data_IF_188871355554
#
_entry.id   IF_188871355554
#
_cell.length_a   1.000
_cell.length_b   1.000
_cell.length_c   1.000
_cell.angle_alpha   90.00
_cell.angle_beta   90.00
_cell.angle_gamma   90.00
#
_symmetry.space_group_name_H-M   'P 1'
#
loop_
_entity.id
_entity.type
_entity.pdbx_description
1 polymer ?
#
# COMPACT_ATOMS: atom_id res chain seq x y z
N UNK A 1 -10.28 4.90 -33.14
CA UNK A 1 -10.88 4.07 -32.33
C UNK A 1 -11.13 4.71 -30.88
N UNK A 2 -11.95 5.15 -30.34
CA UNK A 2 -12.54 6.10 -29.41
C UNK A 2 -11.76 6.43 -28.20
N UNK A 3 -10.95 7.46 -27.51
CA UNK A 3 -10.61 7.63 -26.11
C UNK A 3 -11.52 7.94 -25.28
N UNK A 4 -12.74 7.83 -25.27
CA UNK A 4 -13.51 8.35 -25.03
C UNK A 4 -14.34 7.19 -24.51
N UNK A 5 -14.35 5.86 -25.10
CA UNK A 5 -14.26 4.39 -24.89
C UNK A 5 -13.16 3.99 -23.76
N UNK A 6 -11.90 4.57 -23.59
CA UNK A 6 -11.12 4.18 -22.85
C UNK A 6 -11.27 4.87 -20.95
N UNK A 7 -11.76 5.92 -21.02
CA UNK A 7 -12.02 6.38 -19.55
C UNK A 7 -13.28 5.49 -19.35
N UNK A 8 -14.74 5.49 -20.44
CA UNK A 8 -15.13 4.52 -19.57
C UNK A 8 -14.88 2.91 -19.53
N UNK A 9 -13.62 2.44 -19.99
CA UNK A 9 -13.05 1.12 -19.51
C UNK A 9 -12.57 1.12 -18.52
N UNK A 10 -11.94 2.22 -17.45
CA UNK A 10 -11.87 2.42 -16.02
C UNK A 10 -12.86 2.35 -15.63
N UNK A 11 -14.30 2.66 -15.75
CA UNK A 11 -15.46 2.50 -14.98
C UNK A 11 -16.03 1.51 -15.82
N UNK A 12 -15.79 0.98 -17.05
CA UNK A 12 -16.50 -0.21 -17.88
C UNK A 12 -16.12 -1.51 -17.01
N UNK A 13 -15.05 -1.49 -16.37
CA UNK A 13 -13.91 -2.59 -15.77
C UNK A 13 -14.90 -2.62 -14.49
N UNK A 14 -14.95 -1.50 -13.76
CA UNK A 14 -16.38 -1.79 -12.65
C UNK A 14 -17.66 -2.35 -13.63
N UNK A 15 -17.83 -1.78 -14.39
CA UNK A 15 -19.82 -2.50 -14.84
C UNK A 15 -19.64 -3.81 -15.50
N UNK A 16 -18.45 -4.01 -16.39
CA UNK A 16 -18.70 -5.56 -17.15
C UNK A 16 -18.88 -6.83 -16.41
N UNK A 17 -18.54 -6.58 -14.92
CA UNK A 17 -18.35 -7.66 -14.22
C UNK A 17 -20.06 -8.18 -13.71
N UNK A 18 -20.79 -7.26 -14.19
CA UNK A 18 -21.99 -7.47 -13.21
C UNK A 18 -23.19 -8.70 -14.71
N UNK A 19 -22.72 -8.55 -15.48
CA UNK A 19 -23.56 -9.42 -16.43
C UNK A 19 -23.45 -11.13 -16.82
N UNK A 20 -22.48 -11.51 -16.15
CA UNK A 20 -21.87 -13.31 -16.11
C UNK A 20 -22.32 -13.73 -14.86
N UNK A 21 -22.74 -13.35 -14.07
CA UNK A 21 -22.59 -14.05 -12.35
C UNK A 21 -24.27 -14.53 -12.05
N UNK A 22 -24.66 -15.69 -13.03
CA UNK A 22 -26.20 -15.85 -12.66
C UNK A 22 -25.94 -17.52 -12.61
N UNK A 23 -24.59 -18.33 -12.55
CA UNK A 23 -24.72 -19.64 -12.24
C UNK A 23 -23.55 -19.95 -11.82
N UNK A 24 -23.76 -20.45 -10.80
CA UNK A 24 -22.28 -21.40 -9.78
C UNK A 24 -22.43 -21.10 -8.62
N UNK A 25 -23.51 -21.53 -8.04
CA UNK A 25 -23.01 -20.87 -6.08
C UNK A 25 -22.99 -21.42 -5.55
N UNK A 26 -22.18 -21.94 -5.03
CA UNK A 26 -21.52 -22.58 -3.77
C UNK A 26 -20.12 -23.11 -3.19
N UNK A 27 -19.18 -23.44 -4.26
CA UNK A 27 -17.85 -23.76 -3.98
C UNK A 27 -16.76 -23.05 -4.04
N UNK A 28 -17.23 -21.71 -4.64
CA UNK A 28 -16.33 -20.88 -4.98
C UNK A 28 -16.15 -19.65 -3.81
N UNK A 29 -16.60 -19.51 -2.95
CA UNK A 29 -16.67 -18.55 -2.28
C UNK A 29 -15.17 -18.59 -1.15
N UNK A 30 -14.59 -19.70 -1.14
CA UNK A 30 -13.87 -20.41 -0.28
C UNK A 30 -12.21 -19.38 -0.84
N UNK A 31 -12.22 -19.05 -1.58
CA UNK A 31 -10.57 -18.23 -2.40
C UNK A 31 -10.90 -16.88 -2.53
N UNK A 32 -11.74 -16.19 -2.56
CA UNK A 32 -12.29 -14.52 -2.43
C UNK A 32 -11.57 -13.90 -1.75
N UNK A 33 -10.39 -13.08 -1.63
CA UNK A 33 -10.28 -11.97 -0.70
C UNK A 33 -11.00 -10.54 -0.74
N UNK A 34 -11.66 -10.19 -1.57
CA UNK A 34 -13.05 -9.50 -1.88
C UNK A 34 -14.32 -10.19 -1.93
N UNK A 35 -15.20 -9.21 -1.65
CA UNK A 35 -16.66 -9.67 -1.77
C UNK A 35 -17.47 -8.59 -1.52
N UNK A 36 -18.87 -8.10 -2.10
CA UNK A 36 -19.84 -7.46 -1.86
C UNK A 36 -20.80 -8.01 -0.62
N UNK A 37 -21.40 -7.85 0.07
CA UNK A 37 -22.35 -8.42 0.78
C UNK A 37 -23.40 -7.32 0.76
N UNK A 38 -24.72 -8.21 0.86
CA UNK A 38 -26.08 -7.11 1.04
C UNK A 38 -26.44 -8.22 1.88
N UNK A 39 -26.60 -7.36 3.59
CA UNK A 39 -27.80 -7.55 4.21
C UNK A 39 -28.77 -6.81 4.93
N UNK A 40 -30.28 -6.94 4.87
CA UNK A 40 -31.00 -6.05 5.60
C UNK A 40 -31.20 -4.54 4.55
N UNK A 41 -30.51 -4.29 3.92
CA UNK A 41 -30.84 -3.19 3.16
C UNK A 41 -29.25 -2.06 3.07
N UNK A 42 -28.21 -2.92 3.68
CA UNK A 42 -26.93 -2.82 3.44
C UNK A 42 -26.71 -3.36 2.38
N UNK A 43 -25.42 -2.52 2.01
CA UNK A 43 -24.68 -3.20 1.26
C UNK A 43 -23.09 -2.82 1.36
N UNK A 44 -22.36 -3.82 1.68
CA UNK A 44 -21.15 -3.88 2.07
C UNK A 44 -19.90 -4.10 1.03
N UNK A 45 -19.05 -3.10 0.84
CA UNK A 45 -17.42 -3.81 0.19
C UNK A 45 -17.02 -4.31 1.43
N UNK A 46 -16.48 -5.72 1.20
CA UNK A 46 -15.40 -6.57 2.11
C UNK A 46 -14.16 -6.57 1.62
N UNK A 47 -13.19 -6.83 2.85
CA UNK A 47 -12.08 -7.67 2.54
C UNK A 47 -11.81 -8.46 3.13
N UNK A 48 -11.20 -9.51 3.27
CA UNK A 48 -10.59 -10.70 4.35
C UNK A 48 -9.26 -10.37 5.04
N UNK A 49 -9.08 -10.71 5.92
CA UNK A 49 -7.93 -10.94 6.44
C UNK A 49 -7.88 -12.53 7.29
N UNK A 50 -7.16 -13.76 6.38
CA UNK A 50 -6.79 -14.94 6.98
C UNK A 50 -5.56 -15.05 7.64
N UNK A 51 -5.89 -16.22 8.66
CA UNK A 51 -4.58 -16.13 9.31
C UNK A 51 -4.15 -17.76 8.75
N UNK A 52 -3.18 -17.97 8.79
CA UNK A 52 -2.48 -19.34 8.24
C UNK A 52 -1.41 -20.27 9.48
N UNK A 53 -1.92 -21.10 9.77
CA UNK A 53 -1.08 -21.79 11.07
C UNK A 53 -1.03 -23.25 10.16
N UNK A 54 0.75 -24.37 10.55
CA UNK A 54 0.84 -25.30 10.31
C UNK A 54 -0.39 -25.85 11.20
N UNK A 55 -0.94 -27.07 10.30
CA UNK A 55 -2.01 -27.76 11.01
C UNK A 55 -1.41 -28.61 12.34
N UNK A 56 -0.14 -28.98 12.83
CA UNK A 56 0.43 -29.26 13.93
C UNK A 56 0.06 -28.36 14.84
N UNK A 57 0.17 -26.90 14.85
CA UNK A 57 0.24 -25.92 15.82
C UNK A 57 1.20 -25.11 15.54
N UNK A 58 2.54 -25.68 14.99
CA UNK A 58 3.88 -25.37 15.20
C UNK A 58 4.49 -24.35 14.59
N UNK A 59 5.62 -23.87 14.67
CA UNK A 59 6.30 -22.81 13.87
C UNK A 59 5.42 -21.16 14.00
N UNK A 60 6.09 -19.84 13.06
CA UNK A 60 4.98 -19.21 12.77
C UNK A 60 4.00 -18.66 12.22
N UNK A 61 2.74 -17.92 13.21
CA UNK A 61 1.89 -17.72 12.46
C UNK A 61 2.08 -16.70 10.75
N UNK A 62 1.16 -16.78 10.08
CA UNK A 62 1.36 -15.90 8.64
C UNK A 62 -0.04 -15.32 8.75
N UNK A 63 -0.73 -14.06 9.10
CA UNK A 63 -1.46 -13.21 8.59
C UNK A 63 -1.52 -12.68 7.15
N UNK A 64 -2.48 -12.89 6.40
CA UNK A 64 -2.91 -12.30 4.89
C UNK A 64 -4.05 -11.03 5.23
N UNK A 65 -3.79 -9.99 5.16
CA UNK A 65 -4.73 -8.91 5.54
C UNK A 65 -4.67 -7.89 4.26
N UNK A 66 -5.66 -8.77 3.74
CA UNK A 66 -5.75 -8.15 1.99
C UNK A 66 -6.63 -6.28 2.18
N UNK A 67 -6.21 -5.27 1.49
CA UNK A 67 -7.03 -4.10 2.11
C UNK A 67 -7.35 -3.74 0.26
N UNK A 68 -8.21 -2.56 0.81
CA UNK A 68 -7.95 -1.46 -0.62
C UNK A 68 -7.66 -0.13 -0.47
N UNK A 69 -7.19 0.05 -1.37
CA UNK A 69 -6.10 2.02 -1.04
C UNK A 69 -7.39 2.82 -0.78
N UNK A 70 -8.74 2.99 -1.15
CA UNK A 70 -9.98 3.77 -0.56
C UNK A 70 -10.69 3.10 0.33
N UNK A 71 -11.56 3.46 1.66
CA UNK A 71 -12.29 3.03 2.49
C UNK A 71 -12.30 4.00 3.56
N UNK A 72 -13.85 3.48 4.38
CA UNK A 72 -14.26 4.44 5.52
C UNK A 72 -13.00 4.39 6.17
N UNK A 73 -13.08 5.36 7.21
CA UNK A 73 -12.16 5.66 8.25
C UNK A 73 -11.71 4.21 8.79
N UNK A 74 -13.23 4.30 10.00
CA UNK A 74 -13.07 3.29 10.42
C UNK A 74 -12.52 1.77 10.25
N UNK A 75 -12.83 1.22 8.81
CA UNK A 75 -11.89 0.26 8.40
C UNK A 75 -10.38 0.31 8.24
N UNK A 76 -10.03 1.20 8.27
CA UNK A 76 -8.33 1.53 8.32
C UNK A 76 -8.01 1.34 9.92
N UNK A 77 -8.43 1.67 11.10
CA UNK A 77 -8.57 2.05 11.91
C UNK A 77 -9.04 0.32 12.68
N UNK A 78 -9.92 -0.39 12.07
CA UNK A 78 -9.83 -1.92 12.24
C UNK A 78 -8.16 -2.80 11.58
N UNK A 79 -8.36 -2.03 10.44
CA UNK A 79 -6.90 -2.76 9.95
C UNK A 79 -6.11 -2.36 10.70
N UNK A 80 -5.79 -1.57 11.45
CA UNK A 80 -4.30 -1.38 11.95
C UNK A 80 -4.86 -2.03 13.21
N UNK A 81 -6.19 -2.30 13.95
CA UNK A 81 -6.06 -3.34 14.98
C UNK A 81 -5.82 -4.55 14.98
N UNK A 82 -6.04 -5.20 13.73
CA UNK A 82 -5.81 -6.33 13.15
C UNK A 82 -3.93 -6.38 13.27
N UNK A 83 -3.35 -5.73 12.50
CA UNK A 83 -2.05 -5.77 12.03
C UNK A 83 -1.17 -5.75 13.24
N UNK A 84 -1.46 -4.61 14.21
CA UNK A 84 -0.89 -4.84 15.92
C UNK A 84 -1.06 -5.91 16.67
N UNK A 85 -1.66 -7.06 16.24
CA UNK A 85 -1.25 -8.41 16.72
C UNK A 85 -0.07 -9.40 16.02
N UNK A 86 0.53 -9.02 15.11
CA UNK A 86 1.67 -8.83 14.50
C UNK A 86 3.04 -8.55 14.99
N UNK A 87 3.86 -9.50 15.19
CA UNK A 87 5.43 -8.85 15.59
C UNK A 87 6.47 -8.15 14.16
N UNK A 88 5.97 -8.78 13.11
CA UNK A 88 6.43 -8.28 11.72
C UNK A 88 4.93 -7.91 10.67
N UNK A 89 5.33 -6.75 10.39
CA UNK A 89 4.05 -6.33 9.08
C UNK A 89 4.93 -5.96 7.88
N UNK A 90 4.84 -6.37 6.85
CA UNK A 90 5.33 -6.81 5.59
C UNK A 90 4.15 -5.68 4.78
N UNK A 91 4.48 -4.54 4.41
CA UNK A 91 3.84 -3.74 3.68
C UNK A 91 3.93 -3.19 2.08
N UNK A 92 3.19 -3.29 1.86
CA UNK A 92 2.84 -2.52 0.11
C UNK A 92 3.58 -1.42 -0.02
N UNK A 93 4.61 -1.47 -0.84
CA UNK A 93 5.23 0.30 -0.88
C UNK A 93 6.09 0.49 -2.22
N UNK A 94 5.59 0.91 -3.41
CA UNK A 94 6.54 1.03 -4.59
C UNK A 94 7.07 2.06 -4.34
N UNK A 95 8.53 1.50 -4.26
CA UNK A 95 9.57 2.77 -3.59
C UNK A 95 10.34 2.91 -4.74
N UNK A 96 11.56 3.92 -4.21
CA UNK A 96 13.01 3.57 -5.07
C UNK A 96 14.26 2.74 -4.35
N UNK A 97 14.50 2.46 -5.40
CA UNK A 97 15.36 1.03 -5.19
C UNK A 97 16.09 1.32 -3.64
N UNK A 98 16.99 2.56 -3.59
CA UNK A 98 17.81 2.61 -2.33
C UNK A 98 16.63 2.67 -0.76
N UNK A 99 15.06 2.52 -1.03
CA UNK A 99 14.38 2.39 -0.14
C UNK A 99 14.15 1.24 0.75
N UNK A 100 14.73 0.13 0.25
CA UNK A 100 14.46 -1.28 0.25
C UNK A 100 15.55 -1.86 1.42
N UNK A 101 16.86 -0.75 1.84
CA UNK A 101 17.92 -1.59 2.83
C UNK A 101 18.87 -1.81 2.04
N UNK A 102 19.62 -2.24 2.60
CA UNK A 102 21.36 -2.31 2.25
C UNK A 102 22.30 -3.80 1.83
N UNK A 103 21.70 -4.17 2.66
CA UNK A 103 21.75 -5.75 2.74
C UNK A 103 21.82 -6.89 1.48
N UNK A 104 23.19 -6.97 1.16
CA UNK A 104 23.89 -7.95 0.38
C UNK A 104 24.49 -9.30 0.53
N UNK A 105 24.38 -10.09 -0.23
CA UNK A 105 25.12 -11.79 -0.48
C UNK A 105 26.82 -11.26 -0.39
N UNK A 106 27.17 -10.47 -1.61
CA UNK A 106 28.49 -10.21 -1.41
C UNK A 106 28.97 -8.08 -0.66
N UNK A 107 29.89 -8.02 -1.03
CA UNK A 107 30.26 -6.79 -0.75
C UNK A 107 30.10 -6.16 -1.85
N UNK A 108 31.01 -6.44 -3.17
CA UNK A 108 30.12 -5.78 -4.26
C UNK A 108 28.44 -5.32 -4.12
N UNK A 109 27.68 -6.39 -3.63
CA UNK A 109 26.34 -6.01 -3.78
C UNK A 109 26.22 -5.26 -2.09
N UNK A 110 26.37 -5.04 -1.70
CA UNK A 110 26.37 -4.10 -0.50
C UNK A 110 26.70 -3.09 -0.77
N UNK A 111 28.15 -2.62 -1.25
CA UNK A 111 28.58 -1.84 -1.70
C UNK A 111 27.57 -0.41 -2.63
N UNK A 112 26.75 -1.24 -3.74
CA UNK A 112 26.15 -1.29 -4.70
C UNK A 112 24.57 -0.84 -3.98
N UNK A 113 24.00 -1.55 -3.18
CA UNK A 113 22.97 -1.16 -2.45
C UNK A 113 22.93 0.21 -0.96
N UNK A 114 24.28 0.12 -1.02
CA UNK A 114 24.94 1.68 0.04
C UNK A 114 24.55 2.29 -0.99
N UNK A 115 25.32 2.83 -2.33
CA UNK A 115 24.82 3.20 -3.37
C UNK A 115 23.52 4.42 -3.77
N UNK A 116 22.45 3.07 -3.84
CA UNK A 116 21.18 3.01 -4.08
C UNK A 116 20.43 4.09 -2.89
N UNK A 117 20.87 3.74 -1.73
CA UNK A 117 20.35 4.04 -0.52
C UNK A 117 21.05 5.82 0.17
N UNK A 118 22.08 5.78 -0.39
CA UNK A 118 22.63 7.44 0.08
C UNK A 118 21.69 8.01 -1.22
N UNK A 119 21.68 7.98 -2.67
CA UNK A 119 21.17 8.39 -3.39
C UNK A 119 19.81 8.52 -3.23
N UNK A 120 18.70 7.75 -2.69
CA UNK A 120 17.40 7.93 -2.12
C UNK A 120 17.54 9.03 -0.83
N UNK A 121 17.96 8.85 -0.27
CA UNK A 121 18.54 9.67 0.96
C UNK A 121 18.78 11.00 0.77
N UNK A 122 19.59 11.31 -0.28
CA UNK A 122 19.95 12.30 -0.81
C UNK A 122 18.64 13.15 -1.33
N UNK A 123 17.76 12.57 -2.43
CA UNK A 123 17.04 13.02 -2.70
C UNK A 123 15.75 13.21 -1.97
N UNK A 124 15.72 13.23 -0.73
CA UNK A 124 15.00 13.60 0.49
C UNK A 124 15.56 14.51 1.11
N UNK A 125 16.50 14.78 1.19
CA UNK A 125 17.61 16.03 1.58
C UNK A 125 17.08 17.10 0.75
N UNK A 126 17.19 16.58 -0.58
CA UNK A 126 17.40 17.49 -1.47
C UNK A 126 15.68 18.17 -1.77
N UNK A 127 14.44 17.58 -1.20
CA UNK A 127 13.30 17.81 -0.75
C UNK A 127 13.17 18.43 0.48
N UNK A 128 14.06 18.61 1.27
CA UNK A 128 14.27 19.31 2.65
C UNK A 128 14.78 20.79 2.17
N UNK A 129 15.82 20.61 1.65
CA UNK A 129 16.37 21.83 1.21
C UNK A 129 15.42 22.86 0.23
N UNK A 130 14.53 22.40 -0.21
CA UNK A 130 13.26 23.10 -1.23
C UNK A 130 12.37 23.78 -0.86
N UNK A 131 11.93 22.95 0.35
CA UNK A 131 10.44 23.20 1.27
C UNK A 131 11.53 24.12 2.43
N UNK A 132 12.98 24.69 2.67
CA UNK A 132 13.15 25.42 3.91
C UNK A 132 14.35 25.90 3.50
N UNK A 133 15.05 26.30 2.60
CA UNK A 133 15.83 26.86 2.33
C UNK A 133 17.35 26.68 2.76
N UNK A 134 17.41 25.66 3.05
CA UNK A 134 18.78 25.42 3.89
C UNK A 134 18.48 23.78 3.81
N UNK A 135 20.20 23.52 3.87
CA UNK A 135 20.26 21.78 4.17
C UNK A 135 19.63 21.28 5.90
N UNK A 136 19.15 20.38 5.93
CA UNK A 136 18.94 20.07 7.44
C UNK A 136 19.86 19.83 8.10
N UNK A 137 20.12 19.93 9.59
CA UNK A 137 21.00 19.98 10.24
C UNK A 137 21.74 19.06 10.38
N UNK A 138 20.70 17.64 10.90
CA UNK A 138 20.84 16.18 10.99
C UNK A 138 20.28 15.61 10.23
N UNK A 139 20.62 13.88 10.57
CA UNK A 139 20.16 12.57 9.68
C UNK A 139 17.86 12.64 10.48
N UNK A 140 18.36 13.04 12.12
CA UNK A 140 17.02 13.60 13.11
C UNK A 140 16.37 14.14 12.56
N UNK A 141 16.66 15.48 12.00
CA UNK A 141 16.20 16.96 11.39
C UNK A 141 15.29 16.24 10.27
N UNK A 142 15.97 15.46 9.50
CA UNK A 142 15.68 14.95 7.93
C UNK A 142 14.72 14.08 8.13
N UNK A 143 14.58 13.21 8.77
CA UNK A 143 13.86 12.00 8.78
C UNK A 143 12.32 13.07 10.00
N UNK A 144 12.78 13.36 10.33
CA UNK A 144 11.63 14.19 10.54
C UNK A 144 10.55 14.75 10.12
N UNK A 145 10.98 15.57 9.27
CA UNK A 145 10.54 16.46 7.85
C UNK A 145 10.31 15.14 7.39
N UNK A 146 10.55 13.93 7.03
CA UNK A 146 10.06 12.95 5.48
C UNK A 146 9.01 11.98 5.70
N UNK A 147 8.76 12.20 7.73
CA UNK A 147 8.18 11.16 8.29
C UNK A 147 6.63 11.97 8.28
N UNK A 148 7.00 13.30 8.71
CA UNK A 148 5.69 14.11 8.81
C UNK A 148 4.60 14.60 7.57
N UNK A 149 5.77 14.25 6.22
CA UNK A 149 4.61 14.11 4.63
C UNK A 149 4.33 12.42 4.31
N UNK A 150 4.84 11.50 4.91
CA UNK A 150 4.62 10.51 4.71
C UNK A 150 5.17 9.83 5.62
N UNK A 151 4.58 8.90 6.34
CA UNK A 151 4.96 7.90 7.19
C UNK A 151 5.66 6.68 6.99
N UNK A 152 4.75 6.41 5.17
CA UNK A 152 5.53 5.27 4.70
C UNK A 152 7.27 5.28 4.65
N UNK A 153 7.67 6.47 4.63
CA UNK A 153 9.04 6.68 4.37
C UNK A 153 9.83 6.53 5.64
N UNK A 154 9.03 6.34 6.71
CA UNK A 154 9.95 6.24 8.31
C UNK A 154 10.96 4.68 7.75
N UNK A 155 10.32 3.55 8.16
CA UNK A 155 11.49 2.45 7.77
C UNK A 155 12.19 2.69 6.86
N UNK A 156 11.97 2.73 5.54
CA UNK A 156 12.94 2.73 4.44
C UNK A 156 13.72 4.28 4.18
N UNK A 157 13.31 5.01 5.28
CA UNK A 157 14.32 6.27 5.67
C UNK A 157 15.26 5.83 6.78
N UNK A 158 14.88 4.82 7.78
CA UNK A 158 16.06 4.58 8.59
C UNK A 158 16.66 3.06 8.31
N UNK A 159 16.29 2.14 7.19
CA UNK A 159 17.00 1.06 6.62
C UNK A 159 17.98 1.97 5.55
N UNK A 160 17.59 2.99 4.72
CA UNK A 160 18.62 4.00 4.12
C UNK A 160 20.03 4.57 4.74
N UNK A 161 19.31 4.68 5.84
CA UNK A 161 20.99 5.78 6.69
C UNK A 161 21.70 4.56 7.29
N UNK A 162 21.33 2.95 7.01
CA UNK A 162 22.61 2.12 7.31
C UNK A 162 23.26 1.68 6.29
N UNK A 163 24.50 1.59 6.01
CA UNK A 163 24.93 0.98 5.08
C UNK A 163 25.48 -0.57 4.84
N UNK A 164 25.69 -1.15 3.93
CA UNK A 164 25.45 -2.93 3.59
C UNK A 164 26.17 -3.52 4.56
N UNK A 165 26.89 -2.91 5.47
CA UNK A 165 27.87 -3.14 6.38
C UNK A 165 27.80 -3.46 7.82
N UNK A 166 26.20 -2.72 8.22
CA UNK A 166 25.52 -2.62 9.48
C UNK A 166 25.70 -1.32 10.11
N UNK A 167 27.06 -0.46 9.37
CA UNK A 167 26.83 1.23 10.14
C UNK A 167 26.41 2.15 9.71
N UNK A 168 26.24 2.98 10.82
CA UNK A 168 25.37 4.53 10.39
C UNK A 168 26.00 5.20 9.15
N UNK A 169 25.48 5.78 8.44
CA UNK A 169 26.04 6.82 7.37
C UNK A 169 26.40 7.89 7.96
N UNK A 170 27.71 8.32 7.78
CA UNK A 170 27.95 9.31 8.16
C UNK A 170 27.21 10.85 7.51
N UNK A 171 26.78 11.86 8.38
CA UNK A 171 26.18 12.90 7.75
C UNK A 171 26.90 14.07 8.26
N UNK A 172 27.17 15.00 7.20
CA UNK A 172 27.84 16.58 7.67
C UNK A 172 26.68 17.71 6.64
N UNK A 173 26.63 18.71 7.45
CA UNK A 173 26.36 19.72 6.84
C UNK A 173 26.95 20.89 7.35
N UNK A 174 27.26 21.86 6.60
CA UNK A 174 28.37 23.34 6.77
C UNK A 174 27.98 23.71 5.34
N UNK A 175 27.51 25.37 5.64
CA UNK A 175 28.20 26.60 4.79
C UNK A 175 26.88 26.28 3.54
N UNK A 176 25.69 25.69 4.22
CA UNK A 176 24.77 25.39 2.82
C UNK A 176 25.00 24.01 1.77
N UNK A 177 25.75 23.21 2.34
CA UNK A 177 26.68 21.63 1.68
C UNK A 177 26.18 20.83 2.34
N UNK A 178 25.99 19.58 1.98
CA UNK A 178 26.13 18.87 2.87
C UNK A 178 26.79 17.36 2.23
N UNK A 179 26.92 16.28 3.12
CA UNK A 179 27.63 14.73 2.51
C UNK A 179 27.50 13.95 3.53
N UNK A 180 26.60 12.63 2.47
CA UNK A 180 26.51 11.37 3.08
C UNK A 180 27.73 10.67 3.13
N UNK A 181 28.72 9.61 3.76
CA UNK A 181 29.55 9.03 3.82
C UNK A 181 29.15 7.63 4.35
N UNK A 182 29.79 6.63 3.66
CA UNK A 182 29.96 5.00 4.01
C UNK A 182 31.40 4.69 4.08
N UNK A 183 32.05 4.20 5.14
CA UNK A 183 33.47 3.74 5.47
C UNK A 183 33.56 2.48 4.91
N UNK A 184 32.94 2.14 3.53
CA UNK A 184 33.19 0.80 2.96
C UNK A 184 32.96 -0.63 3.26
N UNK A 185 33.83 -1.25 2.97
CA UNK A 185 33.70 -3.01 3.77
C UNK A 185 34.73 -2.69 4.67
N UNK A 186 35.97 -1.95 4.84
CA UNK A 186 36.87 -2.22 6.11
C UNK A 186 36.16 -1.32 7.20
N UNK A 187 35.33 -0.21 7.21
CA UNK A 187 35.03 1.02 8.41
C UNK A 187 36.18 1.66 8.80
N UNK A 188 36.99 1.50 7.93
CA UNK A 188 37.84 2.67 7.81
C UNK A 188 38.09 3.57 6.88
N UNK A 189 38.68 4.70 6.97
CA UNK A 189 38.74 5.84 6.15
C UNK A 189 39.84 5.59 5.05
N UNK A 190 39.27 5.50 3.43
CA UNK A 190 39.96 5.40 2.22
C UNK A 190 40.07 4.24 1.71
N UNK A 191 40.86 3.23 1.36
CA UNK A 191 40.67 1.90 1.08
C UNK A 191 40.83 1.94 -0.35
N UNK A 192 40.27 0.58 -0.78
CA UNK A 192 40.04 0.48 -2.60
C UNK A 192 39.10 -0.81 -2.89
N UNK A 193 38.60 -0.76 -3.89
CA UNK A 193 37.88 -1.47 -4.25
C UNK A 193 36.30 -1.25 -3.14
N UNK A 194 35.55 -2.53 -2.85
CA UNK A 194 34.66 -2.85 -1.95
C UNK A 194 34.92 -2.04 -0.53
N UNK A 195 36.13 -1.72 0.16
CA UNK A 195 36.98 -1.15 1.10
C UNK A 195 36.46 0.51 1.03
N UNK A 196 36.80 1.11 -0.25
CA UNK A 196 36.85 2.74 -0.68
C UNK A 196 35.46 3.06 -0.21
N UNK A 197 35.87 3.97 0.79
CA UNK A 197 34.83 5.25 0.98
C UNK A 197 34.17 5.88 -0.13
N UNK A 198 32.50 5.91 0.09
CA UNK A 198 31.53 5.80 -0.54
C UNK A 198 31.20 7.20 0.11
N UNK A 199 31.64 8.46 -0.91
CA UNK A 199 31.18 9.53 -0.33
C UNK A 199 30.44 10.09 -1.77
N UNK A 200 29.09 10.89 -1.25
CA UNK A 200 27.86 11.54 -2.12
C UNK A 200 27.71 12.81 -1.64
N UNK A 201 28.58 13.90 -2.04
CA UNK A 201 28.29 15.48 -1.67
C UNK A 201 27.29 15.93 -2.34
N UNK A 202 26.22 16.78 -1.96
CA UNK A 202 25.78 17.96 -2.61
C UNK A 202 26.86 18.42 -3.39
N UNK A 203 26.86 18.62 -4.71
CA UNK A 203 27.60 19.40 -5.63
C UNK A 203 26.90 20.75 -5.25
N UNK A 204 27.60 21.84 -4.31
CA UNK A 204 27.14 22.86 -4.16
C UNK A 204 27.41 23.77 -5.87
N UNK A 205 26.16 23.83 -6.30
CA UNK A 205 25.97 24.21 -7.82
C UNK A 205 26.34 23.54 -8.58
N UNK A 206 25.32 23.06 -9.58
CA UNK A 206 25.34 22.66 -11.06
C UNK A 206 26.07 23.61 -11.41
N UNK A 207 26.51 23.87 -12.22
CA UNK A 207 26.90 25.02 -12.95
C UNK A 207 25.92 25.85 -13.42
N UNK A 208 25.92 27.18 -13.86
CA UNK A 208 24.73 27.65 -14.48
C UNK A 208 24.11 27.43 -15.99
N UNK A 209 24.98 26.64 -16.74
CA UNK A 209 25.04 25.40 -17.61
C UNK A 209 24.20 24.31 -17.39
N UNK A 210 23.95 23.74 -16.22
CA UNK A 210 23.64 22.41 -15.95
C UNK A 210 22.48 22.81 -15.26
N UNK A 211 22.03 23.86 -15.11
CA UNK A 211 20.57 24.50 -15.20
C UNK A 211 19.81 24.88 -16.50
N UNK A 212 20.72 25.23 -17.47
CA UNK A 212 19.89 25.68 -18.75
C UNK A 212 19.36 24.26 -19.39
N UNK A 213 19.79 23.02 -18.78
CA UNK A 213 19.37 21.84 -18.85
C UNK A 213 18.60 20.59 -18.44
N UNK A 214 18.49 21.80 -16.59
CA UNK A 214 17.11 21.23 -16.31
C UNK A 214 16.27 21.39 -17.43
N UNK A 215 15.28 20.30 -17.43
CA UNK A 215 14.10 20.43 -17.99
C UNK A 215 13.01 21.38 -17.00
N UNK A 216 12.58 22.51 -17.76
CA UNK A 216 12.21 23.64 -17.06
C UNK A 216 11.02 22.60 -16.15
N UNK A 217 11.05 22.96 -14.64
CA UNK A 217 10.39 22.24 -14.07
C UNK A 217 8.88 22.51 -14.56
N UNK A 218 7.69 21.35 -14.78
CA UNK A 218 6.84 21.79 -15.23
C UNK A 218 5.97 22.92 -14.00
N UNK A 219 5.70 24.38 -14.42
CA UNK A 219 5.40 25.11 -13.71
C UNK A 219 4.55 24.94 -13.09
N UNK A 220 3.42 24.04 -12.58
CA UNK A 220 2.54 23.29 -11.65
C UNK A 220 2.93 22.25 -10.65
N UNK A 221 3.76 23.71 -9.37
CA UNK A 221 3.92 22.83 -8.37
C UNK A 221 3.08 21.72 -7.90
N UNK A 222 4.21 20.74 -7.40
CA UNK A 222 3.59 19.26 -7.16
C UNK A 222 1.87 19.42 -6.25
N UNK A 223 1.52 20.33 -5.34
CA UNK A 223 0.50 20.53 -4.89
C UNK A 223 -0.69 20.95 -5.56
N UNK A 224 -0.48 21.25 -6.84
CA UNK A 224 -1.80 21.78 -8.27
C UNK A 224 -1.91 20.16 -8.72
N UNK A 225 -1.27 19.06 -8.54
CA UNK A 225 -1.65 18.21 -9.26
C UNK A 225 -2.99 17.68 -8.05
N UNK A 226 -3.93 17.88 -8.43
CA UNK A 226 -5.19 17.20 -7.34
C UNK A 226 -5.38 16.21 -7.79
N UNK A 227 -5.01 15.36 -6.77
CA UNK A 227 -4.93 13.74 -6.68
C UNK A 227 -6.15 13.25 -7.03
N UNK A 228 -6.48 12.42 -7.70
CA UNK A 228 -7.30 12.28 -8.55
C UNK A 228 -8.17 10.98 -7.32
N UNK A 229 -7.31 10.38 -6.75
CA UNK A 229 -6.96 9.37 -6.13
C UNK A 229 -8.06 10.00 -5.01
N UNK A 230 -8.03 11.20 -4.09
CA UNK A 230 -8.43 12.20 -3.27
C UNK A 230 -9.97 12.24 -3.90
N UNK A 231 -10.37 13.07 -4.75
CA UNK A 231 -11.26 13.62 -5.43
C UNK A 231 -12.37 12.14 -5.28
N UNK A 232 -11.65 10.71 -6.16
CA UNK A 232 -13.06 9.96 -6.19
C UNK A 232 -12.87 9.74 -4.49
N UNK A 233 -12.11 9.50 -3.73
CA UNK A 233 -12.51 9.00 -2.32
C UNK A 233 -13.11 10.04 -1.93
N UNK A 234 -13.00 11.17 -2.22
CA UNK A 234 -14.30 12.60 -1.55
C UNK A 234 -15.54 12.76 -2.24
N UNK A 235 -15.54 12.08 -3.39
CA UNK A 235 -16.89 11.82 -4.04
C UNK A 235 -17.71 10.50 -3.52
N UNK A 236 -16.66 9.74 -3.33
CA UNK A 236 -17.82 8.91 -2.50
C UNK A 236 -17.43 8.35 -0.79
N UNK A 237 -17.39 9.76 0.56
CA UNK A 237 -17.22 9.74 1.21
C UNK A 237 -16.17 8.79 1.73
N UNK A 238 -15.00 8.52 1.11
CA UNK A 238 -14.44 7.57 2.03
C UNK A 238 -12.77 8.49 2.42
N UNK A 239 -11.81 7.62 2.86
CA UNK A 239 -10.51 8.06 2.87
C UNK A 239 -9.65 7.57 2.13
N UNK A 240 -8.19 7.88 2.15
CA UNK A 240 -7.64 7.27 1.35
C UNK A 240 -6.13 6.86 2.20
N UNK A 241 -6.13 5.05 2.38
CA UNK A 241 -5.42 4.63 2.91
C UNK A 241 -3.79 5.02 3.09
N UNK A 242 -3.32 5.47 2.56
CA UNK A 242 -1.77 6.36 2.80
C UNK A 242 -1.80 7.55 3.64
N UNK A 243 -2.95 8.11 3.70
CA UNK A 243 -3.39 9.08 4.88
C UNK A 243 -4.27 8.39 6.11
N UNK A 244 -4.64 7.71 6.17
CA UNK A 244 -5.58 6.73 7.46
C UNK A 244 -4.85 6.33 8.21
N UNK A 245 -3.24 5.27 7.51
CA UNK A 245 -2.88 4.44 8.18
C UNK A 245 -1.18 5.08 8.69
N UNK A 246 -0.78 5.15 9.70
CA UNK A 246 0.46 5.48 10.53
C UNK A 246 1.58 4.52 10.22
N UNK A 247 2.39 4.62 8.91
CA UNK A 247 3.10 3.38 8.90
C UNK A 247 4.37 3.83 9.78
N UNK A 248 4.78 4.65 10.66
CA UNK A 248 5.84 4.68 11.36
C UNK A 248 5.66 4.04 12.67
N UNK A 249 5.81 2.59 12.70
CA UNK A 249 5.63 2.03 13.83
C UNK A 249 6.73 0.59 13.99
N UNK A 250 7.17 0.05 14.94
CA UNK A 250 8.00 -1.05 15.33
C UNK A 250 7.48 -2.58 14.58
N UNK A 251 8.13 -3.25 14.03
CA UNK A 251 8.20 -4.22 13.47
C UNK A 251 7.49 -4.01 11.87
N UNK A 252 7.12 -2.80 11.68
CA UNK A 252 6.64 -2.49 10.09
C UNK A 252 7.73 -2.62 9.16
N UNK A 253 8.07 -3.01 8.19
CA UNK A 253 8.80 -3.19 7.01
C UNK A 253 8.18 -3.48 5.55
N UNK A 254 8.84 -2.61 4.86
CA UNK A 254 8.55 -2.17 3.70
C UNK A 254 9.00 -3.85 2.63
N UNK A 255 7.99 -4.48 1.82
CA UNK A 255 8.10 -5.32 1.50
C UNK A 255 8.07 -5.24 -0.11
N UNK A 256 8.65 -4.63 -1.15
CA UNK A 256 7.73 -4.68 -2.50
C UNK A 256 9.14 -4.91 -3.78
N UNK A 257 9.07 -5.03 -4.94
CA UNK A 257 10.03 -4.74 -5.72
C UNK A 257 10.25 -2.96 -6.24
N UNK A 258 11.07 -2.55 -6.17
CA UNK A 258 11.91 -1.39 -6.25
C UNK A 258 10.87 -0.76 -8.19
N UNK A 259 10.30 0.48 -7.72
CA UNK A 259 10.04 1.16 -8.92
C UNK A 259 11.04 1.14 -10.35
N UNK A 260 12.69 0.97 -10.33
CA UNK A 260 13.48 0.90 -10.82
C UNK A 260 13.30 -0.21 -11.55
N UNK A 261 13.49 -1.31 -11.02
CA UNK A 261 13.58 -2.91 -11.06
C UNK A 261 11.98 -3.02 -12.09
N UNK A 262 10.74 -2.90 -11.51
CA UNK A 262 9.84 -3.01 -12.47
C UNK A 262 10.31 -2.63 -13.78
N UNK A 263 10.70 -1.06 -13.79
CA UNK A 263 10.59 -0.72 -15.14
C UNK A 263 11.85 -0.82 -15.93
N UNK A 264 13.27 -1.92 -15.36
CA UNK A 264 14.42 -2.43 -15.77
C UNK A 264 13.98 -4.01 -16.26
N UNK A 265 12.73 -4.70 -15.88
CA UNK A 265 12.22 -5.89 -16.46
C UNK A 265 11.28 -6.02 -17.11
N UNK A 266 10.66 -4.39 -17.25
CA UNK A 266 10.27 -4.54 -18.53
C UNK A 266 10.56 -4.01 -19.85
N UNK A 267 12.09 -3.03 -19.35
CA UNK A 267 13.03 -3.09 -20.84
C UNK A 267 13.58 -4.09 -21.13
N UNK A 268 14.55 -4.63 -20.21
CA UNK A 268 15.15 -5.64 -20.68
C UNK A 268 14.49 -6.91 -21.47
N UNK A 269 13.15 -6.44 -21.24
CA UNK A 269 11.98 -7.70 -22.20
C UNK A 269 11.40 -7.31 -23.57
N UNK A 270 12.14 -5.77 -23.60
CA UNK A 270 10.86 -4.89 -24.63
C UNK A 270 9.58 -5.21 -24.74
N UNK A 271 8.88 -4.89 -23.55
CA UNK A 271 7.85 -5.01 -22.64
C UNK A 271 7.23 -3.60 -22.54
N UNK A 272 6.15 -3.58 -23.00
CA UNK A 272 5.31 -1.97 -22.19
C UNK A 272 4.30 -2.43 -21.24
N UNK A 273 4.05 -2.04 -20.35
CA UNK A 273 2.75 -2.44 -19.34
C UNK A 273 2.01 -0.82 -19.68
N UNK A 274 0.81 -1.53 -20.07
CA UNK A 274 -0.30 -0.30 -20.32
C UNK A 274 -1.14 0.22 -19.10
N UNK A 275 -0.71 -0.49 -17.94
CA UNK A 275 -1.52 0.20 -16.94
C UNK A 275 -0.01 1.66 -16.27
N UNK A 276 1.19 1.49 -16.40
CA UNK A 276 1.79 1.90 -16.00
C UNK A 276 2.25 3.09 -17.06
N UNK A 277 1.93 2.81 -18.26
CA UNK A 277 2.17 4.28 -19.26
C UNK A 277 0.67 5.41 -18.87
N UNK A 278 -0.58 4.42 -18.71
CA UNK A 278 -1.93 5.17 -18.20
C UNK A 278 -1.66 6.19 -17.23
N UNK A 279 -0.93 5.33 -15.76
CA UNK A 279 -0.40 6.42 -14.75
C UNK A 279 0.52 7.59 -14.97
N UNK A 280 1.13 7.22 -15.58
CA UNK A 280 2.49 7.63 -16.39
C UNK A 280 1.71 8.99 -17.37
N UNK A 281 0.86 8.89 -18.17
CA UNK A 281 0.30 9.76 -19.42
C UNK A 281 -0.57 10.66 -18.71
N UNK A 282 -0.70 12.22 -18.00
CA UNK A 282 -1.60 12.93 -17.51
C UNK A 282 -2.57 13.55 -18.58
N UNK A 283 -3.20 12.75 -18.86
CA UNK A 283 -4.04 13.19 -20.28
C UNK A 283 -4.89 14.08 -19.36
N UNK A 284 -5.28 15.49 -19.33
CA UNK A 284 -5.86 16.38 -18.75
C UNK A 284 -7.00 16.29 -19.06
N UNK A 285 -7.54 16.51 -20.13
CA UNK A 285 -8.70 16.05 -20.45
C UNK A 285 -9.57 14.96 -20.23
N UNK A 286 -9.19 13.39 -20.24
CA UNK A 286 -9.88 12.81 -19.44
C UNK A 286 -10.00 12.87 -18.14
N UNK A 287 -8.81 13.28 -17.67
CA UNK A 287 -8.84 13.40 -15.60
C UNK A 287 -10.31 15.07 -15.66
N UNK A 288 -10.11 15.51 -16.19
CA UNK A 288 -11.27 16.75 -16.29
C UNK A 288 -12.41 16.47 -16.87
N UNK A 289 -12.48 15.33 -17.53
CA UNK A 289 -14.31 14.56 -17.76
C UNK A 289 -14.06 13.46 -16.38
N UNK A 290 -13.49 12.78 -16.09
CA UNK A 290 -14.04 11.87 -15.06
C UNK A 290 -13.95 13.03 -13.61
N UNK A 291 -13.72 13.90 -13.28
CA UNK A 291 -13.58 14.94 -12.29
C UNK A 291 -15.32 15.60 -12.14
N UNK A 292 -15.69 16.11 -13.30
CA UNK A 292 -17.04 15.94 -13.95
C UNK A 292 -18.00 15.41 -14.00
N UNK A 293 -17.55 14.29 -13.99
CA UNK A 293 -18.37 12.88 -13.65
C UNK A 293 -18.54 12.97 -12.08
N UNK A 294 -17.49 12.54 -11.71
CA UNK A 294 -17.46 12.34 -9.80
C UNK A 294 -18.12 13.45 -9.26
N UNK A 295 -18.28 14.67 -9.54
CA UNK A 295 -18.90 15.98 -8.97
C UNK A 295 -20.26 16.15 -9.09
N UNK A 296 -20.73 15.26 -10.49
CA UNK A 296 -22.11 15.10 -10.87
C UNK A 296 -23.00 14.34 -9.46
N UNK A 297 -22.03 13.24 -9.64
CA UNK A 297 -22.34 11.87 -8.63
C UNK A 297 -21.95 11.89 -7.66
N UNK A 298 -21.00 12.77 -6.76
CA UNK A 298 -20.79 13.19 -5.67
C UNK A 298 -21.69 12.67 -4.23
N UNK A 299 -21.75 12.01 -3.39
CA UNK A 299 -22.58 12.14 -2.54
C UNK A 299 -23.37 11.08 -2.67
N UNK A 300 -23.92 10.39 -4.00
CA UNK A 300 -24.99 9.82 -4.29
C UNK A 300 -24.75 8.35 -3.51
N UNK A 301 -25.66 7.89 -3.14
CA UNK A 301 -26.37 6.46 -2.29
C UNK A 301 -26.07 5.42 -3.98
N UNK A 302 -26.37 5.53 -4.75
CA UNK A 302 -27.13 4.72 -5.56
C UNK A 302 -25.42 4.68 -6.43
N UNK A 303 -24.29 5.86 -6.62
CA UNK A 303 -23.40 6.01 -7.08
C UNK A 303 -22.61 4.54 -6.49
N UNK A 304 -22.56 4.94 -4.77
CA UNK A 304 -21.72 4.29 -3.83
C UNK A 304 -22.01 2.89 -3.90
N UNK A 305 -23.62 2.65 -4.47
CA UNK A 305 -24.24 0.58 -4.35
C UNK A 305 -23.69 0.16 -5.78
N UNK A 306 -23.36 1.02 -6.90
CA UNK A 306 -22.95 0.82 -7.69
C UNK A 306 -21.49 0.26 -7.88
N UNK A 307 -20.77 1.41 -7.06
CA UNK A 307 -19.09 1.11 -6.88
C UNK A 307 -18.88 -0.57 -5.94
N UNK A 308 -19.53 0.00 -4.94
CA UNK A 308 -19.61 -1.44 -4.14
C UNK A 308 -19.85 -2.68 -5.23
N UNK A 309 -20.81 -3.11 -5.72
CA UNK A 309 -21.21 -4.20 -6.28
C UNK A 309 -20.14 -4.59 -7.60
N UNK A 310 -19.76 -3.55 -8.40
CA UNK A 310 -18.73 -3.58 -9.46
C UNK A 310 -17.16 -3.93 -8.40
N UNK A 311 -16.95 -3.75 -7.35
CA UNK A 311 -15.54 -4.03 -6.66
C UNK A 311 -16.09 -5.65 -5.99
N UNK A 312 -16.65 -5.75 -5.59
CA UNK A 312 -17.39 -7.17 -5.26
C UNK A 312 -17.31 -7.61 -6.42
N UNK A 313 -17.95 -7.83 -7.31
CA UNK A 313 -17.78 -8.80 -8.70
C UNK A 313 -16.52 -8.70 -8.99
N UNK A 314 -15.60 -7.86 -9.18
CA UNK A 314 -14.27 -8.24 -9.75
C UNK A 314 -13.45 -9.25 -8.56
N UNK A 315 -13.59 -8.88 -7.47
CA UNK A 315 -13.08 -9.60 -6.38
C UNK A 315 -13.94 -10.80 -6.43
N UNK A 316 -14.87 -11.40 -6.64
CA UNK A 316 -15.29 -13.11 -6.83
C UNK A 316 -14.70 -13.54 -8.41
N UNK A 317 -14.83 -12.21 -9.10
CA UNK A 317 -14.33 -13.42 -10.37
C UNK A 317 -12.57 -13.33 -10.31
N UNK A 318 -11.62 -12.79 -9.73
CA UNK A 318 -10.50 -13.07 -9.22
C UNK A 318 -10.09 -14.02 -8.35
N UNK A 319 -10.95 -14.37 -7.57
CA UNK A 319 -11.09 -15.21 -6.90
C UNK A 319 -11.21 -16.58 -7.55
N UNK A 320 -11.80 -16.39 -8.87
CA UNK A 320 -12.62 -18.26 -10.18
C UNK A 320 -11.01 -18.30 -10.15
N UNK A 321 -10.17 -17.10 -11.04
CA UNK A 321 -9.32 -17.28 -12.10
C UNK A 321 -7.84 -17.87 -11.55
N UNK A 322 -7.80 -18.86 -10.08
CA UNK A 322 -6.88 -19.57 -9.69
C UNK A 322 -6.40 -20.45 -10.88
N UNK A 323 -5.35 -19.98 -11.27
CA UNK A 323 -4.58 -20.51 -12.94
C UNK A 323 -5.17 -20.48 -14.21
N UNK A 324 -5.72 -19.54 -14.13
CA UNK A 324 -6.51 -18.17 -15.17
C UNK A 324 -6.27 -16.92 -15.18
N UNK A 325 -6.21 -16.17 -16.51
CA UNK A 325 -5.82 -14.55 -15.99
C UNK A 325 -6.78 -13.95 -15.36
N UNK A 326 -6.47 -13.21 -14.39
CA UNK A 326 -6.85 -12.28 -14.05
C UNK A 326 -8.20 -11.27 -14.68
N UNK A 327 -9.60 -11.10 -14.58
CA UNK A 327 -10.27 -9.94 -15.74
C UNK A 327 -9.70 -8.41 -15.96
N UNK A 328 -9.51 -8.57 -16.83
CA UNK A 328 -9.07 -6.95 -16.91
C UNK A 328 -8.31 -6.63 -17.06
N UNK A 329 -6.67 -6.89 -16.52
CA UNK A 329 -5.10 -6.85 -16.80
C UNK A 329 -4.44 -7.68 -18.12
N UNK A 330 -3.87 -7.25 -18.65
CA UNK A 330 -3.23 -7.51 -19.95
C UNK A 330 -1.85 -8.58 -19.08
N UNK A 331 -1.58 -9.11 -19.51
CA UNK A 331 -0.42 -10.85 -19.69
C UNK A 331 0.60 -9.98 -18.67
N UNK A 332 0.82 -8.59 -19.35
CA UNK A 332 2.46 -8.24 -19.01
C UNK A 332 1.78 -7.10 -17.60
N UNK A 333 0.94 -6.90 -17.67
CA UNK A 333 0.35 -5.94 -16.64
C UNK A 333 0.58 -6.69 -15.17
N UNK A 334 -0.50 -8.00 -15.62
CA UNK A 334 -0.86 -9.55 -14.37
C UNK A 334 0.40 -9.43 -13.79
N UNK A 335 2.15 -9.66 -14.75
CA UNK A 335 3.31 -10.43 -13.93
C UNK A 335 3.81 -9.37 -13.36
N UNK A 336 3.60 -7.92 -14.14
CA UNK A 336 4.83 -6.82 -13.39
C UNK A 336 4.33 -6.58 -12.17
N UNK A 337 2.85 -6.43 -12.40
CA UNK A 337 2.01 -5.44 -11.43
C UNK A 337 1.64 -6.36 -9.81
N UNK A 338 1.49 -7.69 -10.49
CA UNK A 338 0.93 -8.81 -9.14
C UNK A 338 2.40 -9.70 -8.90
N UNK A 339 2.56 -10.65 -10.37
CA UNK A 339 3.60 -11.86 -9.72
C UNK A 339 4.96 -11.12 -9.41
N UNK A 340 5.37 -10.98 -9.98
CA UNK A 340 6.85 -10.17 -9.99
C UNK A 340 7.43 -9.55 -7.98
N UNK A 341 6.07 -8.64 -8.03
CA UNK A 341 5.87 -8.06 -6.61
C UNK A 341 5.31 -8.85 -5.47
N UNK A 342 4.35 -9.85 -5.84
CA UNK A 342 4.54 -11.20 -4.83
C UNK A 342 6.08 -11.86 -4.73
N UNK A 343 6.35 -12.08 -5.79
CA UNK A 343 7.87 -12.71 -5.50
C UNK A 343 8.94 -11.92 -4.49
N UNK A 344 8.67 -10.58 -4.28
CA UNK A 344 9.51 -10.18 -3.62
C UNK A 344 9.19 -9.97 -2.02
N UNK A 345 7.92 -10.36 -1.99
CA UNK A 345 7.20 -10.47 -0.08
C UNK A 345 7.71 -11.58 0.39
N UNK A 346 7.06 -12.60 -0.78
CA UNK A 346 7.42 -14.15 -0.40
C UNK A 346 8.97 -14.11 -0.16
N UNK A 347 10.08 -13.76 -0.90
CA UNK A 347 11.38 -14.11 -1.05
C UNK A 347 11.78 -12.94 0.75
N UNK A 348 11.43 -11.87 1.07
CA UNK A 348 11.55 -11.25 2.52
C UNK A 348 10.44 -12.45 3.76
N UNK A 349 9.47 -12.69 3.08
CA UNK A 349 8.93 -13.51 4.09
C UNK A 349 9.87 -14.67 4.30
N UNK A 350 10.09 -15.45 3.05
CA UNK A 350 11.32 -16.62 3.42
C UNK A 350 12.28 -16.31 4.25
N UNK A 351 13.26 -15.03 4.21
CA UNK A 351 14.36 -14.99 4.65
C UNK A 351 13.62 -14.64 6.27
N UNK A 352 12.74 -14.65 6.41
CA UNK A 352 12.15 -14.26 8.04
C UNK A 352 12.07 -15.35 8.96
N UNK A 353 11.37 -16.27 8.00
CA UNK A 353 10.74 -17.54 8.50
C UNK A 353 12.67 -18.66 8.72
N UNK A 354 13.22 -18.13 7.83
CA UNK A 354 14.55 -18.61 7.44
C UNK A 354 15.21 -18.23 8.83
N UNK A 355 15.19 -17.70 9.64
CA UNK A 355 15.92 -16.75 11.16
C UNK A 355 15.92 -18.06 11.81
N UNK A 356 17.71 -17.90 12.44
CA UNK A 356 17.59 -19.25 14.14
C UNK A 356 16.43 -18.65 14.64
N UNK A 357 16.13 -17.63 14.98
CA UNK A 357 14.83 -17.16 15.82
C UNK A 357 14.02 -16.28 14.98
N UNK A 358 12.65 -17.49 13.99
CA UNK A 358 11.86 -16.42 13.34
C UNK A 358 11.00 -15.64 14.41
N UNK A 359 10.37 -14.46 13.69
CA UNK A 359 8.88 -13.88 14.65
C UNK A 359 8.31 -14.70 14.99
N UNK A 360 7.34 -14.96 15.88
CA UNK A 360 6.14 -15.37 16.28
C UNK A 360 5.26 -15.72 15.10
N UNK A 361 4.78 -14.20 14.52
CA UNK A 361 3.87 -13.55 13.76
C UNK A 361 3.90 -12.68 12.52
N UNK A 362 3.98 -13.32 11.34
CA UNK A 362 4.17 -11.78 10.24
C UNK A 362 3.18 -11.73 9.46
N UNK A 363 2.21 -10.55 9.33
CA UNK A 363 1.41 -10.31 8.60
C UNK A 363 1.96 -9.41 7.17
N UNK A 364 1.27 -10.08 5.97
CA UNK A 364 1.54 -9.41 4.76
C UNK A 364 0.19 -8.55 4.52
N UNK A 365 0.46 -7.34 4.29
CA UNK A 365 -0.03 -6.17 4.62
C UNK A 365 -0.23 -5.55 2.62
N UNK A 366 -1.51 -6.19 1.99
CA UNK A 366 -1.05 -5.74 0.76
C UNK A 366 -2.15 -5.62 -0.16
N UNK A 367 -2.31 -5.29 -1.43
CA UNK A 367 -3.84 -5.06 -2.02
C UNK A 367 -4.61 -6.28 -2.16
N UNK A 368 -5.93 -6.06 -1.80
CA UNK A 368 -6.47 -7.71 -1.54
C UNK A 368 -6.28 -8.57 -3.00
N UNK A 369 -5.93 -7.85 -4.61
CA UNK A 369 -5.80 -8.72 -5.40
C UNK A 369 -4.55 -9.48 -5.69
N UNK A 370 -3.94 -9.12 -4.58
CA UNK A 370 -2.53 -9.74 -4.35
C UNK A 370 -2.74 -11.22 -3.69
N UNK A 371 -3.72 -11.46 -2.95
CA UNK A 371 -3.87 -11.97 -1.61
C UNK A 371 -3.69 -13.31 -2.18
N UNK A 372 -4.70 -13.71 -3.73
CA UNK A 372 -4.77 -15.46 -3.93
C UNK A 372 -3.73 -16.22 -4.02
N UNK A 373 -2.75 -15.06 -4.70
CA UNK A 373 -1.56 -16.31 -4.94
C UNK A 373 -0.37 -16.50 -3.92
N UNK A 374 -0.40 -15.03 -3.23
CA UNK A 374 0.08 -15.63 -1.41
C UNK A 374 -0.28 -16.84 -0.99
N UNK A 375 -1.61 -16.98 -0.55
CA UNK A 375 -2.48 -17.85 0.59
C UNK A 375 -1.86 -19.36 -0.95
N UNK A 376 -1.78 -19.62 -2.06
CA UNK A 376 -1.41 -20.21 -3.00
C UNK A 376 -0.14 -21.05 -2.36
N UNK A 377 0.61 -19.46 -2.54
CA UNK A 377 2.20 -20.50 -2.10
C UNK A 377 2.43 -20.46 -0.81
N UNK A 378 1.79 -20.08 0.30
CA UNK A 378 1.86 -20.05 1.47
C UNK A 378 1.65 -22.11 1.98
N UNK A 379 0.50 -22.18 1.54
CA UNK A 379 -0.06 -23.82 1.24
C UNK A 379 1.67 -24.92 0.83
N UNK A 380 1.35 -24.24 -0.61
CA UNK A 380 2.72 -25.21 -1.34
C UNK A 380 3.70 -25.19 -0.68
N UNK A 381 4.56 -23.72 -0.38
CA UNK A 381 6.27 -23.50 0.11
C UNK A 381 5.68 -24.35 2.03
N UNK A 382 4.96 -23.96 2.65
CA UNK A 382 5.23 -23.77 3.79
C UNK A 382 3.98 -24.55 4.46
N UNK A 383 3.36 -25.45 4.08
CA UNK A 383 2.32 -26.29 4.63
C UNK A 383 1.53 -25.62 5.53
N UNK A 384 1.12 -24.27 5.30
CA UNK A 384 0.92 -23.42 6.28
C UNK A 384 -0.84 -23.16 5.32
N UNK A 385 -2.33 -23.80 6.74
CA UNK A 385 -3.66 -23.71 6.33
C UNK A 385 -4.06 -22.73 6.93
N UNK A 386 -5.46 -22.12 6.00
CA UNK A 386 -6.44 -20.99 6.82
C UNK A 386 -6.64 -21.93 8.33
N UNK A 387 -7.02 -20.82 9.10
CA UNK A 387 -7.25 -21.75 10.54
C UNK A 387 -8.56 -20.33 11.24
N UNK A 388 -7.99 -19.26 10.03
CA UNK A 388 -9.45 -18.31 10.84
C UNK A 388 -9.51 -17.16 9.79
N UNK A 389 -11.07 -16.26 9.29
CA UNK A 389 -11.19 -15.48 8.78
C UNK A 389 -11.96 -14.61 9.10
N UNK A 390 -11.57 -13.29 9.02
CA UNK A 390 -11.56 -12.10 9.40
C UNK A 390 -12.52 -11.08 8.03
N UNK A 391 -13.75 -10.90 7.66
CA UNK A 391 -13.91 -9.38 6.85
C UNK A 391 -14.10 -8.21 7.58
N UNK A 392 -13.29 -7.58 6.85
CA UNK A 392 -13.75 -6.40 7.34
C UNK A 392 -14.43 -5.27 6.24
N UNK A 393 -15.21 -4.94 6.57
CA UNK A 393 -16.06 -3.75 5.61
C UNK A 393 -15.57 -2.23 5.52
N UNK A 394 -14.96 -2.45 4.10
CA UNK A 394 -14.00 -1.37 4.01
C UNK A 394 -14.86 -0.39 3.24
N UNK A 395 -16.16 -0.38 2.77
CA UNK A 395 -17.13 1.37 2.53
C UNK A 395 -18.29 0.32 2.56
N UNK A 396 -19.50 1.28 3.17
CA UNK A 396 -21.02 0.56 2.94
C UNK A 396 -21.71 1.53 2.70
N UNK A 397 -23.32 1.61 2.18
CA UNK A 397 -24.32 2.29 1.82
C UNK A 397 -25.47 1.62 2.29
N UNK A 398 -26.93 1.86 2.57
CA UNK A 398 -27.72 1.78 3.00
C UNK A 398 -28.94 2.30 2.23
N UNK A 399 -30.42 1.99 1.94
CA UNK A 399 -31.80 2.67 1.49
C UNK A 399 -32.61 2.64 2.58
N UNK A 400 -31.90 2.72 3.77
CA UNK A 400 -33.13 2.54 5.13
C UNK A 400 -33.93 4.08 5.14
N UNK A 401 -34.98 3.48 5.54
CA UNK A 401 -35.72 4.32 6.28
C UNK A 401 -35.11 5.20 7.45
N UNK A 402 -35.92 6.39 7.85
CA UNK A 402 -35.61 6.69 9.62
C UNK A 402 -35.95 6.52 10.45
N UNK A 403 -37.06 5.46 10.36
CA UNK A 403 -37.47 4.44 10.73
C UNK A 403 -36.50 3.53 11.49
N UNK A 404 -35.97 2.86 10.23
CA UNK A 404 -35.14 1.67 10.03
C UNK A 404 -33.69 2.13 10.65
N UNK A 405 -33.53 3.31 10.57
CA UNK A 405 -31.80 3.93 10.99
C UNK A 405 -32.28 4.16 12.12
N UNK A 406 -33.08 4.66 12.98
CA UNK A 406 -33.25 4.80 14.46
C UNK A 406 -33.31 3.38 15.14
N UNK A 407 -34.45 2.41 14.30
CA UNK A 407 -33.91 0.65 14.72
C UNK A 407 -32.50 0.37 14.94
N UNK A 408 -32.05 0.56 13.71
CA UNK A 408 -30.35 0.19 14.15
C UNK A 408 -29.46 0.82 14.63
N UNK A 409 -29.88 1.94 14.81
CA UNK A 409 -28.85 2.88 16.25
C UNK A 409 -28.90 1.70 17.62
N UNK A 410 -30.65 1.80 18.19
CA UNK A 410 -30.70 0.96 19.10
C UNK A 410 -30.25 -0.37 18.84
N UNK A 411 -29.94 -1.15 18.23
CA UNK A 411 -29.27 -2.41 17.89
C UNK A 411 -28.41 -1.98 18.37
N UNK A 412 -27.31 -1.46 17.40
CA UNK A 412 -25.64 -1.17 17.41
C UNK A 412 -25.48 -0.44 19.48
N UNK A 413 -26.36 -0.03 19.50
CA UNK A 413 -26.13 0.26 21.30
C UNK A 413 -26.09 -0.34 21.86
N UNK A 414 -27.40 -1.28 21.89
CA UNK A 414 -27.49 -3.14 22.35
C UNK A 414 -25.91 -3.46 22.39
N UNK A 415 -25.47 -4.06 21.14
CA UNK A 415 -24.64 -4.95 20.72
C UNK A 415 -23.24 -4.15 21.46
N UNK A 416 -23.16 -3.27 21.35
CA UNK A 416 -21.63 -2.38 22.08
C UNK A 416 -21.92 -2.76 23.66
N UNK A 417 -23.03 -2.48 23.85
CA UNK A 417 -22.98 -2.37 25.98
C UNK A 417 -23.04 -4.08 26.19
N UNK A 418 -23.28 -5.10 25.27
CA UNK A 418 -22.82 -6.57 25.61
C UNK A 418 -21.73 -6.81 25.26
N UNK A 419 -21.26 -6.30 24.68
CA UNK A 419 -19.55 -6.68 24.06
C UNK A 419 -18.70 -5.75 25.15
N UNK A 420 -18.78 -4.53 25.76
CA UNK A 420 -18.44 -4.32 27.01
C UNK A 420 -18.35 -4.94 28.16
N UNK A 421 -19.32 -5.58 28.19
CA UNK A 421 -19.72 -6.32 29.98
C UNK A 421 -19.07 -7.94 29.78
N UNK A 422 -18.69 -8.17 27.89
CA UNK A 422 -17.78 -9.34 28.32
C UNK A 422 -16.74 -9.95 28.16
N UNK A 423 -16.18 -8.74 27.15
CA UNK A 423 -14.85 -9.13 27.02
C UNK A 423 -14.21 -7.32 26.34
N UNK A 424 -13.94 -6.59 27.63
CA UNK A 424 -13.62 -5.28 27.25
C UNK A 424 -11.82 -5.16 26.16
N UNK A 425 -11.22 -5.87 26.68
CA UNK A 425 -10.29 -6.07 25.97
C UNK A 425 -9.90 -6.70 24.08
N UNK A 426 -10.82 -7.68 24.11
CA UNK A 426 -10.58 -7.96 22.59
C UNK A 426 -11.88 -7.31 21.75
N UNK A 427 -12.43 -6.62 22.57
CA UNK A 427 -13.61 -5.76 21.50
C UNK A 427 -13.03 -4.66 20.03
N UNK A 428 -12.17 -3.63 21.31
CA UNK A 428 -11.70 -2.84 19.98
C UNK A 428 -11.77 -2.59 18.97
N UNK A 429 -11.14 -3.30 17.64
CA UNK A 429 -11.36 -3.53 16.51
C UNK A 429 -12.98 -2.98 16.27
N UNK A 430 -13.86 -4.14 16.43
CA UNK A 430 -15.01 -4.51 16.67
C UNK A 430 -16.12 -3.20 16.89
N UNK A 431 -15.66 -2.32 18.34
CA UNK A 431 -15.98 -1.34 19.07
C UNK A 431 -15.90 -0.39 18.18
N UNK A 432 -14.23 -0.16 18.05
CA UNK A 432 -14.34 1.47 16.85
C UNK A 432 -15.22 1.47 15.49
N UNK A 433 -15.55 0.32 14.77
CA UNK A 433 -16.51 0.25 13.82
C UNK A 433 -17.60 0.75 14.25
N UNK A 434 -18.51 -0.04 15.06
CA UNK A 434 -19.82 0.25 15.42
C UNK A 434 -19.99 1.30 15.83
N UNK A 435 -18.73 2.12 16.52
CA UNK A 435 -18.83 3.99 17.16
C UNK A 435 -19.33 4.51 15.74
N UNK A 436 -18.30 4.95 14.62
CA UNK A 436 -18.00 5.15 13.88
C UNK A 436 -19.26 5.42 13.05
N UNK A 437 -19.86 3.71 12.75
CA UNK A 437 -21.24 3.62 12.39
C UNK A 437 -22.42 4.37 13.08
N UNK A 438 -22.33 4.66 14.21
CA UNK A 438 -23.31 4.40 14.71
C UNK A 438 -23.36 5.91 15.29
N UNK A 439 -22.56 7.03 15.15
CA UNK A 439 -22.25 8.17 14.47
C UNK A 439 -22.97 8.91 13.42
N UNK A 440 -22.21 8.29 11.83
CA UNK A 440 -22.80 8.04 10.76
C UNK A 440 -24.37 8.24 10.75
N UNK A 441 -25.26 6.68 11.36
CA UNK A 441 -26.45 6.42 11.35
C UNK A 441 -27.52 7.87 12.26
N UNK A 442 -26.96 8.61 13.43
CA UNK A 442 -27.00 9.80 14.11
C UNK A 442 -27.16 10.99 13.52
N UNK A 443 -26.05 11.07 12.40
CA UNK A 443 -26.19 12.30 11.82
C UNK A 443 -27.66 12.41 10.77
N UNK A 444 -27.80 10.94 9.89
CA UNK A 444 -29.35 10.87 9.33
C UNK A 444 -30.70 11.53 9.68
N UNK A 445 -30.57 11.61 11.27
CA UNK A 445 -31.86 11.15 12.00
C UNK A 445 -31.75 12.95 12.52
N UNK A 446 -31.17 13.26 12.85
CA UNK A 446 -30.70 14.85 13.26
C UNK A 446 -31.46 15.69 12.29
#
# INVERSE_FOLDING_TARGET
>A
MNRAALAIAGLAFVASSAALAQSGEMATQASAFMRSRTTDGYNAFETATRVYRRPDGTGPVVSLVGVVHIGDRSYYDEIVGILGRSEIVLYESVLPRGAFGTRGRTDSERQRRTQDAMLFVRSLAEGFERANGRPAASLEELRAFTVARDTRLARPFDLACVDGWGRRLGYSAAGGAYAFVSLGADGASGGSDEALDLVLPRLARLSAEAKAHELKPDEKQPDERRDLYKEFADALGVSLQVRSIDYDRPGWEPADLPMEELLDRLWRRGERSTTLEMLSKQDGFAQGMLRFLLSMVSDSPQFKKLVIQALGGAGEAAGRAQGGRRAGLGEVDERIIIDERNDAVIDELAHLLGRPTPPASVAIFYGAAHMGDFEATLRERWGLEPAEVVWSSAMGVDDWSDKKVRERIAAIESAMKAIDEKDPAGAYPVCARLEWRLEQLRKRVK
#
